data_IF_231666801734
#
_entry.id   IF_231666801734
#
_cell.length_a   1.000
_cell.length_b   1.000
_cell.length_c   1.000
_cell.angle_alpha   90.00
_cell.angle_beta   90.00
_cell.angle_gamma   90.00
#
_symmetry.space_group_name_H-M   'P 1'
#
loop_
_entity.id
_entity.type
_entity.pdbx_description
1 polymer ?
#
# COMPACT_ATOMS: atom_id res chain seq x y z
N UNK A 1 13.41 -5.34 -11.85
CA UNK A 1 13.82 -5.83 -10.58
C UNK A 1 13.45 -7.05 -10.63
N UNK A 2 12.72 -8.15 -11.37
CA UNK A 2 12.38 -9.34 -11.39
C UNK A 2 11.97 -10.19 -10.83
N UNK A 3 10.95 -8.94 -9.30
CA UNK A 3 9.98 -9.73 -9.12
C UNK A 3 8.85 -9.61 -9.46
N UNK A 4 7.40 -10.58 -8.73
CA UNK A 4 6.58 -10.54 -9.26
C UNK A 4 5.80 -9.27 -8.80
N UNK A 5 4.41 -8.34 -9.45
CA UNK A 5 3.94 -7.43 -9.16
C UNK A 5 3.39 -7.63 -7.01
N UNK A 6 2.90 -8.70 -7.12
CA UNK A 6 2.42 -9.24 -5.88
C UNK A 6 3.23 -9.33 -4.69
N UNK A 7 4.45 -8.89 -5.27
CA UNK A 7 5.57 -9.25 -3.93
C UNK A 7 5.95 -8.20 -4.03
N UNK A 8 5.78 -6.65 -4.63
CA UNK A 8 5.77 -5.17 -4.31
C UNK A 8 5.12 -4.14 -3.77
N UNK A 9 5.23 -3.46 -3.17
CA UNK A 9 4.83 -2.68 -2.51
C UNK A 9 5.12 -1.84 -2.86
N UNK A 10 4.20 -0.46 -3.55
CA UNK A 10 4.11 0.99 -4.11
C UNK A 10 3.70 2.12 -2.55
N UNK A 11 4.47 2.76 -2.41
CA UNK A 11 4.21 4.18 -1.75
C UNK A 11 3.79 5.31 -2.77
N UNK A 12 2.56 5.91 -2.93
CA UNK A 12 1.89 6.77 -3.79
C UNK A 12 1.32 7.86 -2.75
N UNK A 13 1.45 8.94 -3.11
CA UNK A 13 0.06 10.37 -3.06
C UNK A 13 -0.40 10.51 -4.21
N UNK A 14 -0.30 10.09 -4.97
CA UNK A 14 -1.70 10.50 -6.54
C UNK A 14 -2.26 9.42 -6.86
N UNK A 15 -3.64 9.80 -6.61
CA UNK A 15 -4.42 9.09 -6.76
C UNK A 15 -4.54 7.90 -8.52
N UNK A 16 -3.72 9.04 -9.71
CA UNK A 16 -3.69 8.28 -10.40
C UNK A 16 -2.26 7.58 -10.31
N UNK A 17 -1.65 7.35 -9.84
CA UNK A 17 -0.35 6.50 -9.36
C UNK A 17 -1.39 5.22 -8.76
N UNK A 18 -1.58 5.49 -7.58
CA UNK A 18 -2.51 4.31 -7.13
C UNK A 18 -3.01 3.20 -7.92
N UNK A 19 -3.64 4.16 -8.64
CA UNK A 19 -4.46 3.23 -9.50
C UNK A 19 -3.52 2.50 -10.39
N UNK A 20 -2.84 3.19 -10.72
CA UNK A 20 -1.48 2.50 -11.97
C UNK A 20 -0.88 0.98 -11.04
N UNK A 21 -0.86 1.38 -9.84
CA UNK A 21 0.02 0.62 -8.90
C UNK A 21 -0.74 -0.75 -8.47
N UNK A 22 -1.99 -0.37 -8.11
CA UNK A 22 -3.23 -1.53 -8.38
C UNK A 22 -3.42 -2.28 -9.52
N UNK A 23 -3.83 -1.68 -10.51
CA UNK A 23 -3.98 -2.00 -12.06
C UNK A 23 -2.55 -3.25 -12.26
N UNK A 24 -1.52 -2.93 -12.25
CA UNK A 24 -0.33 -3.57 -11.76
C UNK A 24 -0.20 -5.00 -11.23
N UNK A 25 -0.79 -5.32 -10.00
CA UNK A 25 -1.00 -6.14 -9.56
C UNK A 25 -0.44 -6.20 -8.18
N UNK A 26 -0.12 -4.96 -7.91
CA UNK A 26 1.14 -4.37 -6.47
C UNK A 26 0.20 -4.27 -5.53
N UNK A 27 0.39 -4.43 -4.46
CA UNK A 27 0.05 -3.74 -3.04
C UNK A 27 0.80 -2.32 -3.20
N UNK A 28 -0.45 -1.50 -3.21
CA UNK A 28 -0.21 0.18 -3.07
C UNK A 28 -0.56 0.56 -1.40
N UNK A 29 0.53 1.32 -0.67
CA UNK A 29 -0.01 2.34 0.31
C UNK A 29 -0.07 3.67 -0.22
N UNK A 30 -1.16 4.55 0.37
CA UNK A 30 -1.57 6.11 -0.08
C UNK A 30 -0.50 6.75 0.80
N UNK A 31 -0.06 7.57 0.75
CA UNK A 31 0.51 8.54 1.54
C UNK A 31 -0.05 9.76 1.38
N UNK A 32 -0.58 10.54 2.59
CA UNK A 32 -1.80 11.23 2.36
C UNK A 32 -1.27 12.05 3.62
N UNK A 33 0.06 12.99 3.01
CA UNK A 33 0.36 14.21 4.42
C UNK A 33 -0.56 15.46 3.19
N UNK A 34 -0.32 15.59 2.10
CA UNK A 34 -0.51 16.45 1.44
C UNK A 34 -2.05 16.39 0.66
N UNK A 35 -2.85 15.49 0.25
CA UNK A 35 -3.86 14.85 0.29
C UNK A 35 -4.96 14.38 0.75
N UNK A 36 -6.20 14.67 0.47
CA UNK A 36 -7.36 13.63 1.23
C UNK A 36 -7.14 12.06 0.92
N UNK A 37 -7.32 11.76 2.12
CA UNK A 37 -6.92 10.21 2.42
C UNK A 37 -7.82 9.32 1.37
N UNK A 38 -9.38 10.11 1.51
CA UNK A 38 -10.12 9.33 0.92
C UNK A 38 -10.31 9.19 -0.71
N UNK A 39 -9.13 9.93 -1.63
CA UNK A 39 -8.96 10.08 -3.09
C UNK A 39 -8.37 9.00 -3.13
N UNK A 40 -7.23 8.65 -2.52
CA UNK A 40 -6.40 7.57 -2.00
C UNK A 40 -7.14 6.03 -1.97
N UNK A 41 -7.87 5.97 -0.90
CA UNK A 41 -8.65 4.68 -0.85
C UNK A 41 -9.52 4.51 -1.77
N UNK A 42 -10.48 5.44 -2.80
CA UNK A 42 -11.54 5.14 -3.77
C UNK A 42 -10.93 4.41 -4.67
N UNK A 43 -9.46 4.65 -5.13
CA UNK A 43 -8.57 4.00 -6.35
C UNK A 43 -8.16 2.84 -5.84
N UNK A 44 -7.76 2.55 -4.88
CA UNK A 44 -7.52 0.85 -4.17
C UNK A 44 -6.48 1.05 -3.04
N UNK A 45 -5.67 2.24 -2.65
CA UNK A 45 -4.84 2.23 -1.77
C UNK A 45 -5.12 1.10 -0.73
N UNK A 46 -4.62 0.07 -0.44
CA UNK A 46 -4.67 -0.85 0.43
C UNK A 46 -4.84 -0.33 1.93
N UNK A 47 -3.61 0.92 2.48
CA UNK A 47 -3.38 1.53 3.64
C UNK A 47 -3.56 2.74 3.18
N UNK A 48 -4.08 3.60 3.98
CA UNK A 48 -3.54 5.28 4.04
C UNK A 48 -3.08 5.48 5.30
N UNK A 49 -1.54 5.94 5.04
CA UNK A 49 -1.14 6.72 5.86
C UNK A 49 -0.42 8.48 5.93
N UNK A 50 -0.03 9.20 7.22
CA UNK A 50 0.23 10.40 6.52
C UNK A 50 1.55 10.73 7.46
N UNK A 51 2.15 9.62 7.55
CA UNK A 51 3.47 9.97 8.50
C UNK A 51 4.51 9.04 7.89
N UNK A 52 5.46 9.61 7.22
CA UNK A 52 6.64 8.28 7.04
C UNK A 52 7.31 7.76 7.79
N UNK A 53 7.31 7.89 9.31
CA UNK A 53 7.64 7.67 9.69
C UNK A 53 6.79 5.66 10.74
N UNK A 54 5.95 5.57 10.30
CA UNK A 54 4.65 5.04 10.12
C UNK A 54 5.19 3.56 9.32
N UNK A 55 6.04 4.41 8.44
CA UNK A 55 6.00 2.95 6.80
C UNK A 55 7.07 1.79 7.29
N UNK A 56 8.44 2.09 8.06
CA UNK A 56 8.75 0.45 8.81
C UNK A 56 8.04 -0.59 8.87
N UNK A 57 6.99 0.20 10.19
CA UNK A 57 5.93 -0.75 10.94
C UNK A 57 4.91 -1.38 10.12
N UNK A 58 4.53 -0.41 8.85
CA UNK A 58 3.61 -0.58 8.07
C UNK A 58 3.99 -1.67 7.43
N UNK A 59 5.21 -1.85 7.18
CA UNK A 59 5.65 -2.84 5.73
C UNK A 59 6.03 -4.46 6.89
N UNK A 60 6.78 -4.28 7.97
CA UNK A 60 6.42 -5.13 8.95
C UNK A 60 5.47 -6.24 9.22
N UNK A 61 4.10 -5.31 9.03
CA UNK A 61 2.71 -6.02 8.97
C UNK A 61 2.40 -6.40 7.64
N UNK A 62 2.56 -6.07 7.00
CA UNK A 62 2.63 -6.45 5.61
C UNK A 62 3.32 -7.86 4.93
N UNK A 63 4.74 -8.04 5.46
CA UNK A 63 5.38 -9.17 5.68
C UNK A 63 5.09 -10.59 6.61
N UNK A 64 4.07 -10.07 7.36
CA UNK A 64 3.80 -11.24 8.57
C UNK A 64 2.87 -12.07 7.27
N UNK A 65 3.01 -13.28 7.50
CA UNK A 65 2.88 -14.56 6.44
C UNK A 65 0.99 -14.77 7.40
N UNK A 66 -0.09 -14.91 7.29
CA UNK A 66 -1.38 -14.93 7.88
C UNK A 66 -0.90 -16.32 8.51
N UNK A 67 -0.47 -16.64 9.68
CA UNK A 67 -0.77 -17.55 11.02
C UNK A 67 -1.83 -18.10 10.29
N UNK A 68 -2.83 -18.99 9.89
CA UNK A 68 -3.75 -19.79 10.41
C UNK A 68 -3.80 -20.25 11.79
N UNK A 69 -4.44 -19.34 12.37
CA UNK A 69 -4.92 -19.87 13.67
C UNK A 69 -6.13 -20.65 13.63
N UNK A 70 -5.97 -21.97 13.30
CA UNK A 70 -6.42 -23.19 12.92
C UNK A 70 -7.91 -23.02 14.32
N UNK A 71 -9.03 -22.83 13.92
CA UNK A 71 -10.42 -22.90 14.18
C UNK A 71 -11.41 -23.66 13.18
#
# INVERSE_FOLDING_TARGET
MGFSPKDCVVIEDTPTGVRAGVDAGMTVFGYAELINPEKLRAVGASVVFNDMKLLPKLLDQQNQPFINSGK
#
